data_IF_077696469322
#
_entry.id   IF_077696469322
#
_cell.length_a   1.000
_cell.length_b   1.000
_cell.length_c   1.000
_cell.angle_alpha   90.00
_cell.angle_beta   90.00
_cell.angle_gamma   90.00
#
_symmetry.space_group_name_H-M   'P 1'
#
loop_
_entity.id
_entity.type
_entity.pdbx_description
1 polymer ?
#
# COMPACT_ATOMS: atom_id res chain seq x y z
N UNK A 1 22.76 -13.13 16.99
CA UNK A 1 21.73 -12.84 15.98
C UNK A 1 22.37 -13.54 14.86
N UNK A 2 21.68 -13.94 13.47
CA UNK A 2 21.61 -14.68 12.35
C UNK A 2 20.38 -13.93 11.30
N UNK A 3 20.35 -13.64 11.11
CA UNK A 3 19.20 -13.35 10.08
C UNK A 3 19.54 -12.55 8.66
N UNK A 4 18.63 -13.16 7.93
CA UNK A 4 18.35 -13.19 6.47
C UNK A 4 17.38 -12.52 6.00
N UNK A 5 17.93 -10.73 5.20
CA UNK A 5 16.75 -10.35 4.86
C UNK A 5 16.93 -9.76 3.35
N UNK A 6 15.82 -9.60 2.90
CA UNK A 6 15.37 -9.59 1.40
C UNK A 6 14.80 -8.31 1.34
N UNK A 7 15.69 -7.26 0.39
CA UNK A 7 15.38 -5.97 0.06
C UNK A 7 15.00 -6.33 -1.56
N UNK A 8 13.70 -6.29 -1.87
CA UNK A 8 12.96 -6.32 -2.98
C UNK A 8 12.92 -5.48 -3.87
N UNK A 9 12.72 -3.88 -3.34
CA UNK A 9 13.51 -2.48 -4.51
C UNK A 9 15.02 -3.21 -5.32
N UNK A 10 15.43 -3.71 -3.97
CA UNK A 10 17.09 -3.81 -5.02
C UNK A 10 17.72 -5.02 -5.45
N UNK A 11 16.50 -5.79 -5.30
CA UNK A 11 16.70 -7.75 -5.67
C UNK A 11 18.16 -7.59 -4.69
N UNK A 12 17.73 -7.60 -3.22
CA UNK A 12 19.27 -7.75 -2.74
C UNK A 12 19.06 -8.48 -1.01
N UNK A 13 19.34 -9.75 -1.18
CA UNK A 13 19.74 -10.36 -0.31
C UNK A 13 20.72 -10.47 0.87
N UNK A 14 20.59 -9.78 1.68
CA UNK A 14 21.93 -9.80 3.14
C UNK A 14 21.45 -11.08 3.81
N UNK A 15 22.37 -11.66 4.83
CA UNK A 15 22.49 -12.18 5.91
C UNK A 15 23.24 -11.42 7.37
N UNK A 16 22.45 -10.80 7.94
CA UNK A 16 23.03 -9.98 9.27
C UNK A 16 23.28 -10.52 10.78
N UNK A 17 24.46 -10.47 11.17
CA UNK A 17 24.89 -11.32 12.21
C UNK A 17 25.20 -10.31 13.00
N UNK A 18 25.09 -10.41 14.39
CA UNK A 18 25.79 -9.77 15.44
C UNK A 18 26.38 -10.58 16.30
N UNK A 19 27.47 -10.06 16.63
CA UNK A 19 28.50 -10.36 17.25
C UNK A 19 28.74 -9.95 18.60
N UNK A 20 28.48 -10.65 19.90
CA UNK A 20 28.61 -9.39 21.18
C UNK A 20 30.12 -9.73 21.59
N UNK A 21 31.05 -10.31 21.51
CA UNK A 21 32.42 -10.54 22.18
C UNK A 21 32.67 -8.89 21.79
N UNK A 22 32.44 -8.38 19.96
CA UNK A 22 33.02 -7.35 19.10
C UNK A 22 32.07 -5.67 19.36
N UNK A 23 30.83 -6.39 19.71
CA UNK A 23 29.43 -5.43 20.05
C UNK A 23 29.70 -4.92 18.57
N UNK A 24 29.28 -5.85 17.49
CA UNK A 24 29.67 -5.43 16.20
C UNK A 24 28.83 -6.16 15.27
N UNK A 25 27.77 -5.19 14.44
CA UNK A 25 26.97 -5.95 13.19
C UNK A 25 27.78 -6.13 12.03
N UNK A 26 27.82 -7.76 11.69
CA UNK A 26 28.18 -8.03 10.11
C UNK A 26 27.40 -7.80 9.53
N UNK A 27 27.64 -8.20 8.53
CA UNK A 27 26.33 -8.35 6.82
C UNK A 27 27.16 -8.40 5.57
N UNK A 28 26.24 -9.36 5.35
CA UNK A 28 27.20 -9.81 3.83
C UNK A 28 26.04 -10.09 2.71
N UNK A 29 26.39 -10.07 1.68
CA UNK A 29 25.46 -9.74 0.38
C UNK A 29 25.42 -10.56 -0.63
N UNK A 30 24.49 -11.35 -0.92
CA UNK A 30 24.18 -12.20 -2.34
C UNK A 30 25.04 -11.50 -3.77
N UNK A 31 25.29 -10.53 -3.85
CA UNK A 31 26.01 -9.56 -5.26
C UNK A 31 26.80 -8.43 -4.39
N UNK A 32 27.69 -7.68 -5.06
CA UNK A 32 28.24 -6.17 -4.83
C UNK A 32 27.29 -5.34 -4.89
N UNK A 33 27.10 -4.61 -3.62
CA UNK A 33 26.36 -3.66 -3.18
C UNK A 33 26.55 -2.48 -4.10
N UNK A 34 25.60 -1.57 -4.68
CA UNK A 34 25.91 -0.25 -4.94
C UNK A 34 25.94 0.71 -4.00
N UNK A 35 26.36 1.83 -4.18
CA UNK A 35 26.58 2.54 -2.71
C UNK A 35 25.36 3.09 -2.13
N UNK A 36 24.34 3.21 -2.86
CA UNK A 36 22.97 3.70 -2.30
C UNK A 36 22.03 2.37 -1.73
N UNK A 37 22.35 1.14 -1.95
CA UNK A 37 21.88 -0.38 -1.51
C UNK A 37 22.55 0.01 -0.67
N UNK A 38 23.82 0.01 -0.55
CA UNK A 38 25.13 -0.43 1.34
C UNK A 38 24.53 0.68 1.97
N UNK A 39 23.93 2.52 2.10
CA UNK A 39 23.82 3.13 2.87
C UNK A 39 22.15 2.58 3.41
N UNK A 40 21.31 2.59 2.55
CA UNK A 40 19.73 1.68 2.96
C UNK A 40 19.62 0.76 3.86
N UNK A 41 20.74 -0.48 3.05
CA UNK A 41 20.97 -1.39 4.23
C UNK A 41 21.53 -1.18 5.70
N UNK A 42 22.37 0.04 5.89
CA UNK A 42 23.04 -0.22 7.53
C UNK A 42 22.12 0.41 7.83
N UNK A 43 21.39 2.18 7.22
CA UNK A 43 19.69 2.14 7.84
C UNK A 43 19.20 1.16 8.40
N UNK A 44 18.84 0.30 7.90
CA UNK A 44 17.65 -0.46 8.01
C UNK A 44 18.37 -1.13 9.45
N UNK A 45 19.17 -1.56 9.39
CA UNK A 45 20.23 -2.41 10.17
C UNK A 45 20.81 -1.72 11.42
N UNK A 46 20.84 -0.97 11.30
CA UNK A 46 20.56 -0.08 12.47
C UNK A 46 19.19 0.19 13.32
N UNK A 47 18.47 0.98 12.35
CA UNK A 47 16.94 0.96 12.85
C UNK A 47 16.39 -0.12 13.19
N UNK A 48 16.76 -1.43 12.91
CA UNK A 48 15.69 -2.57 13.46
C UNK A 48 16.26 -3.49 14.01
N UNK A 49 17.70 -3.82 13.57
CA UNK A 49 18.21 -4.82 14.45
C UNK A 49 19.57 -4.29 15.95
N UNK A 50 19.98 -3.07 15.60
CA UNK A 50 20.61 -2.32 16.41
C UNK A 50 20.12 -2.50 17.76
N UNK A 51 18.56 -1.97 18.29
CA UNK A 51 17.90 -1.78 19.21
C UNK A 51 17.80 -2.87 20.11
N UNK A 52 17.72 -4.19 19.50
CA UNK A 52 17.41 -5.38 20.05
C UNK A 52 18.85 -6.40 20.52
N UNK A 53 19.77 -5.56 20.31
CA UNK A 53 21.65 -5.83 20.62
C UNK A 53 22.18 -4.93 21.77
N UNK A 54 23.37 -5.08 22.37
CA UNK A 54 24.42 -4.24 22.59
C UNK A 54 24.78 -2.77 21.74
N UNK A 55 24.55 -2.79 20.69
CA UNK A 55 24.93 -1.95 19.56
C UNK A 55 25.03 -0.87 20.64
N UNK A 56 24.45 0.00 20.77
CA UNK A 56 23.83 1.36 21.62
C UNK A 56 24.25 1.44 22.89
N UNK A 57 24.40 0.79 23.48
CA UNK A 57 25.19 0.11 24.90
C UNK A 57 26.10 0.88 25.23
N UNK A 58 26.90 0.15 24.24
CA UNK A 58 28.57 0.28 24.46
C UNK A 58 28.90 1.23 23.73
N UNK A 59 30.16 2.14 23.75
CA UNK A 59 31.17 3.53 22.92
C UNK A 59 31.82 2.32 21.79
N UNK A 60 31.63 1.66 21.83
CA UNK A 60 32.56 0.74 20.36
C UNK A 60 32.37 -0.23 19.72
N UNK A 61 30.39 0.43 19.32
CA UNK A 61 29.95 -0.40 18.57
C UNK A 61 30.25 -0.13 17.02
N UNK A 62 30.48 -1.47 16.24
CA UNK A 62 30.98 -1.01 14.77
C UNK A 62 29.61 -1.99 13.82
N UNK A 63 29.18 -1.47 12.72
CA UNK A 63 28.90 -1.96 11.94
C UNK A 63 29.49 -2.02 10.54
N UNK A 64 29.91 -3.50 10.36
CA UNK A 64 31.01 -4.02 8.99
C UNK A 64 30.36 -4.60 8.26
N UNK A 65 30.97 -4.77 6.83
CA UNK A 65 30.21 -5.10 5.74
C UNK A 65 31.16 -6.18 5.74
N UNK A 66 30.98 -7.77 5.63
CA UNK A 66 31.70 -8.59 5.66
C UNK A 66 32.13 -9.15 4.06
N UNK A 67 31.10 -8.98 3.12
CA UNK A 67 32.11 -8.67 1.44
C UNK A 67 30.39 -9.41 0.88
N UNK A 68 30.62 -10.29 0.19
CA UNK A 68 29.77 -11.26 -1.04
C UNK A 68 30.00 -12.80 -0.40
N UNK A 69 29.14 -12.96 -0.15
CA UNK A 69 28.70 -14.65 -0.03
C UNK A 69 27.82 -14.84 -1.15
N UNK A 70 28.01 -15.97 -2.25
CA UNK A 70 27.54 -16.58 -3.09
C UNK A 70 26.37 -18.31 -2.76
N UNK A 71 26.89 -17.75 -1.55
CA UNK A 71 25.94 -19.03 -0.94
C UNK A 71 24.50 -18.44 -0.47
N UNK A 72 24.20 -17.43 -0.54
CA UNK A 72 23.08 -16.36 -0.30
C UNK A 72 22.34 -16.10 -1.92
N UNK A 73 23.11 -16.55 -2.72
CA UNK A 73 21.99 -16.83 -4.36
C UNK A 73 21.34 -18.42 -4.05
N UNK A 74 21.63 -18.84 -3.53
CA UNK A 74 20.58 -20.00 -3.24
C UNK A 74 18.96 -20.06 -2.38
N UNK A 75 19.47 -19.12 -1.64
CA UNK A 75 18.15 -18.84 -0.59
C UNK A 75 17.30 -17.38 -1.71
N UNK A 76 18.02 -17.06 -2.01
CA UNK A 76 17.22 -15.96 -3.15
C UNK A 76 16.34 -16.07 -3.37
N UNK A 77 16.25 -16.70 -4.21
CA UNK A 77 15.17 -17.51 -4.79
C UNK A 77 13.65 -17.83 -4.02
N UNK A 78 13.70 -18.90 -3.37
CA UNK A 78 12.88 -18.84 -2.02
C UNK A 78 12.40 -17.12 -1.60
N UNK A 79 12.97 -16.19 -1.02
CA UNK A 79 13.01 -14.90 -0.81
C UNK A 79 12.12 -14.14 -1.96
N UNK A 80 12.59 -14.18 -2.41
CA UNK A 80 11.81 -13.54 -4.11
C UNK A 80 10.77 -14.21 -4.41
N UNK A 81 10.34 -15.54 -4.16
CA UNK A 81 9.01 -15.74 -4.41
C UNK A 81 8.15 -15.65 -3.18
N UNK A 82 8.91 -15.39 -2.17
CA UNK A 82 7.29 -14.78 -0.95
C UNK A 82 7.42 -13.45 -0.93
N UNK A 83 8.30 -12.40 -1.51
CA UNK A 83 8.48 -11.17 -1.52
C UNK A 83 7.46 -10.88 -2.90
N UNK A 84 7.83 -11.88 -3.67
CA UNK A 84 6.14 -11.48 -4.91
C UNK A 84 4.85 -11.87 -4.61
N UNK A 85 5.06 -12.35 -3.88
CA UNK A 85 3.64 -13.40 -3.36
C UNK A 85 2.97 -12.85 -2.00
N UNK A 86 3.64 -11.68 -1.03
CA UNK A 86 3.29 -10.56 -0.78
C UNK A 86 3.12 -9.60 -1.15
N UNK A 87 3.92 -9.14 -2.37
CA UNK A 87 3.56 -7.91 -3.56
C UNK A 87 2.17 -7.89 -4.06
N UNK A 88 1.63 -9.37 -4.45
CA UNK A 88 0.10 -9.76 -4.66
C UNK A 88 -0.74 -9.58 -4.20
N UNK A 89 -0.78 -9.85 -3.19
CA UNK A 89 -2.00 -9.28 -2.43
C UNK A 89 -2.25 -7.88 -1.98
N UNK A 90 -1.38 -7.02 -2.03
CA UNK A 90 -1.14 -5.40 -2.14
C UNK A 90 -1.70 -4.68 -3.41
N UNK A 91 -1.18 -5.81 -4.58
CA UNK A 91 -1.76 -4.94 -5.44
C UNK A 91 -3.18 -5.63 -5.92
N UNK A 92 -3.42 -6.45 -4.83
CA UNK A 92 -4.78 -7.18 -5.71
C UNK A 92 -6.13 -6.14 -4.90
N UNK A 93 -5.54 -5.88 -3.57
CA UNK A 93 -6.16 -4.48 -2.58
C UNK A 93 -6.47 -2.77 -3.40
N UNK A 94 -4.96 -2.46 -3.62
CA UNK A 94 -5.14 -1.69 -4.49
C UNK A 94 -5.88 -1.68 -5.76
N UNK A 95 -6.07 -2.76 -6.51
CA UNK A 95 -6.34 -2.74 -7.84
C UNK A 95 -7.95 -2.48 -7.49
N UNK A 96 -8.80 -3.79 -6.34
CA UNK A 96 -9.92 -3.47 -6.17
C UNK A 96 -10.51 -1.72 -5.45
N UNK A 97 -9.46 -1.33 -4.88
CA UNK A 97 -9.52 -0.01 -4.48
C UNK A 97 -9.99 1.00 -5.69
N UNK A 98 -9.47 0.88 -6.68
CA UNK A 98 -9.53 1.55 -7.87
C UNK A 98 -10.91 1.55 -8.27
N UNK A 99 -10.87 -0.07 -8.83
CA UNK A 99 -12.45 -0.23 -9.60
C UNK A 99 -13.70 -0.36 -8.53
N UNK A 100 -13.50 -0.22 -6.74
CA UNK A 100 -14.79 0.50 -6.06
C UNK A 100 -14.92 1.93 -6.17
N UNK A 101 -13.51 2.83 -6.76
CA UNK A 101 -13.95 4.37 -7.16
C UNK A 101 -14.48 4.41 -8.54
N UNK A 102 -14.00 3.68 -9.57
CA UNK A 102 -14.54 3.56 -10.89
C UNK A 102 -15.67 3.93 -10.69
N UNK A 103 -16.45 2.63 -10.15
CA UNK A 103 -17.83 2.29 -9.88
C UNK A 103 -18.80 3.18 -8.82
N UNK A 104 -18.21 3.34 -7.68
CA UNK A 104 -18.67 4.42 -7.03
C UNK A 104 -19.11 5.71 -7.85
N UNK A 105 -17.75 6.18 -8.64
CA UNK A 105 -17.88 7.42 -9.80
C UNK A 105 -19.05 7.17 -10.64
N UNK A 106 -19.01 6.54 -11.57
CA UNK A 106 -19.72 5.71 -12.40
C UNK A 106 -21.32 5.98 -12.23
N UNK A 107 -21.65 5.07 -11.17
CA UNK A 107 -22.72 5.00 -10.40
C UNK A 107 -23.48 6.84 -9.85
N UNK A 108 -22.36 7.61 -9.27
CA UNK A 108 -23.07 8.55 -8.72
C UNK A 108 -23.27 9.56 -10.29
N UNK A 109 -22.42 8.89 -11.07
CA UNK A 109 -22.40 10.46 -12.47
C UNK A 109 -24.17 9.69 -13.10
N UNK A 110 -23.95 8.62 -13.05
CA UNK A 110 -25.71 8.04 -13.49
C UNK A 110 -26.90 8.05 -12.80
N UNK A 111 -27.00 7.92 -11.42
CA UNK A 111 -27.82 8.94 -10.18
C UNK A 111 -27.69 10.25 -10.63
N UNK A 112 -26.73 10.76 -11.01
CA UNK A 112 -27.06 12.31 -10.98
C UNK A 112 -27.51 13.00 -12.37
N UNK A 113 -27.34 12.52 -13.30
CA UNK A 113 -27.63 12.44 -15.23
C UNK A 113 -29.40 12.52 -14.62
N UNK A 114 -29.83 11.12 -13.57
CA UNK A 114 -31.13 10.70 -13.87
C UNK A 114 -32.20 11.02 -13.10
N UNK A 115 -31.30 12.05 -11.81
CA UNK A 115 -31.81 13.18 -10.87
C UNK A 115 -32.21 14.33 -11.81
N UNK A 116 -31.26 14.42 -13.01
CA UNK A 116 -30.99 16.03 -13.47
C UNK A 116 -32.03 15.70 -14.64
N UNK A 117 -32.32 14.56 -15.03
CA UNK A 117 -33.67 14.12 -16.52
C UNK A 117 -35.22 14.65 -15.52
N UNK A 118 -34.64 13.90 -14.08
CA UNK A 118 -36.26 14.09 -13.23
C UNK A 118 -36.69 15.24 -13.03
N UNK A 119 -36.04 16.18 -12.72
CA UNK A 119 -36.24 17.65 -12.22
C UNK A 119 -36.49 18.34 -13.46
N UNK A 120 -35.94 17.59 -14.27
CA UNK A 120 -36.42 18.82 -15.94
C UNK A 120 -37.93 17.98 -16.44
N UNK A 121 -38.55 16.86 -16.26
CA UNK A 121 -39.67 15.99 -16.09
C UNK A 121 -40.44 16.88 -15.40
N UNK A 122 -40.26 17.19 -13.88
CA UNK A 122 -40.74 17.71 -13.09
C UNK A 122 -41.36 19.33 -13.67
N UNK A 123 -40.32 20.07 -13.80
CA UNK A 123 -40.61 21.44 -14.15
C UNK A 123 -41.44 21.62 -15.27
N UNK A 124 -41.43 20.44 -16.38
CA UNK A 124 -42.31 20.37 -17.30
C UNK A 124 -43.63 20.08 -17.08
N UNK A 125 -43.83 18.98 -16.56
CA UNK A 125 -44.88 19.09 -15.74
C UNK A 125 -46.08 19.83 -15.00
N UNK A 126 -45.17 21.26 -14.31
CA UNK A 126 -45.35 22.19 -13.53
C UNK A 126 -46.16 22.87 -14.14
N UNK A 127 -45.39 23.43 -15.60
CA UNK A 127 -45.61 23.85 -16.19
C UNK A 127 -46.78 23.99 -17.33
N UNK A 128 -47.24 22.86 -17.31
CA UNK A 128 -48.35 22.07 -18.37
C UNK A 128 -49.63 22.11 -17.30
N UNK A 129 -49.60 21.18 -15.57
CA UNK A 129 -50.95 21.50 -15.11
C UNK A 129 -50.93 22.51 -14.04
N UNK A 130 -51.83 23.38 -14.80
CA UNK A 130 -51.62 24.85 -13.56
C UNK A 130 -52.45 24.15 -12.68
N UNK A 131 -53.22 23.38 -12.73
CA UNK A 131 -54.63 23.40 -11.83
C UNK A 131 -54.36 21.84 -10.37
N UNK A 132 -53.46 21.45 -10.36
CA UNK A 132 -53.37 20.56 -9.17
C UNK A 132 -51.33 20.75 -8.49
N UNK A 133 -51.59 21.76 -8.19
CA UNK A 133 -49.70 22.15 -7.65
C UNK A 133 -49.54 21.29 -6.34
N UNK A 134 -50.42 21.14 -5.25
CA UNK A 134 -49.84 20.56 -4.13
C UNK A 134 -50.02 18.67 -4.21
N UNK A 135 -50.65 18.09 -4.93
CA UNK A 135 -50.62 16.90 -5.14
C UNK A 135 -49.74 16.45 -6.00
N UNK A 136 -49.21 17.03 -6.94
CA UNK A 136 -47.86 17.19 -8.00
C UNK A 136 -46.50 16.93 -6.99
N UNK A 137 -46.40 17.91 -6.31
CA UNK A 137 -45.38 18.06 -5.47
C UNK A 137 -45.07 17.39 -4.44
N UNK A 138 -46.63 16.76 -3.92
CA UNK A 138 -46.00 15.82 -2.43
C UNK A 138 -45.84 14.55 -3.72
N UNK A 139 -46.66 13.93 -4.67
CA UNK A 139 -45.70 13.07 -5.19
C UNK A 139 -44.40 12.70 -5.72
N UNK A 140 -44.25 14.25 -5.82
CA UNK A 140 -42.63 14.50 -6.31
C UNK A 140 -41.78 14.79 -5.20
N UNK A 141 -41.65 15.14 -4.19
CA UNK A 141 -41.01 14.93 -2.91
C UNK A 141 -40.96 13.32 -3.07
N UNK A 142 -42.13 12.61 -2.55
CA UNK A 142 -41.40 11.14 -2.48
C UNK A 142 -40.21 10.25 -3.21
N UNK A 143 -40.68 10.72 -4.90
CA UNK A 143 -39.98 10.32 -6.04
C UNK A 143 -38.51 10.60 -5.51
N UNK A 144 -38.30 11.51 -5.08
CA UNK A 144 -36.93 12.05 -5.12
C UNK A 144 -36.22 11.17 -3.67
N UNK A 145 -36.91 11.31 -2.56
CA UNK A 145 -36.46 10.62 -1.64
C UNK A 145 -36.03 9.57 -1.76
N UNK A 146 -36.97 8.14 -2.09
CA UNK A 146 -36.65 7.27 -2.76
C UNK A 146 -35.27 6.84 -3.20
N UNK A 147 -35.10 8.17 -4.63
CA UNK A 147 -33.98 8.11 -5.09
C UNK A 147 -32.77 8.82 -4.49
N UNK A 148 -32.86 9.18 -2.82
CA UNK A 148 -31.74 9.63 -2.21
C UNK A 148 -31.28 8.62 -1.10
N UNK A 149 -32.54 7.72 -0.87
CA UNK A 149 -32.27 6.30 -0.04
C UNK A 149 -32.27 5.48 -0.47
N UNK A 150 -31.75 5.18 -2.00
CA UNK A 150 -31.02 3.84 -3.03
C UNK A 150 -29.68 4.31 -3.22
#
# INVERSE_FOLDING_TARGET
MDELVYFSKFNLLIRATYDGELNAIRYETHRKPTPEEKKSVEVFLISKFAPDTNFHAEPSSSLIFSGVDTVLENDLSEMQFESYVKGLDSRYWELETKVNQLVHGSLRKFYFERLGDKILEFRKQIREENQKKEIVVEKLKHNILELIEA
#
